data_IF_616131557988
#
_entry.id   IF_616131557988
#
_cell.length_a   1.000
_cell.length_b   1.000
_cell.length_c   1.000
_cell.angle_alpha   90.00
_cell.angle_beta   90.00
_cell.angle_gamma   90.00
#
_symmetry.space_group_name_H-M   'P 1'
#
loop_
_entity.id
_entity.type
_entity.pdbx_description
1 polymer ?
#
# COMPACT_ATOMS: atom_id res chain seq x y z
N UNK A 1 1.84 21.76 -25.29
CA UNK A 1 1.40 19.77 -25.07
C UNK A 1 2.99 19.43 -24.19
N UNK A 2 2.56 19.65 -23.33
CA UNK A 2 3.90 18.83 -21.98
C UNK A 2 3.41 17.59 -21.19
N UNK A 3 3.78 16.46 -21.83
CA UNK A 3 3.49 14.98 -21.34
C UNK A 3 4.46 15.20 -20.52
N UNK A 4 4.36 15.44 -19.43
CA UNK A 4 4.60 14.95 -18.17
C UNK A 4 4.02 13.48 -17.61
N UNK A 5 5.14 12.90 -18.17
CA UNK A 5 4.96 11.25 -17.53
C UNK A 5 5.57 11.10 -16.72
N UNK A 6 5.24 11.43 -15.15
CA UNK A 6 5.77 11.53 -14.00
C UNK A 6 4.52 10.40 -13.13
N UNK A 7 5.19 9.03 -13.11
CA UNK A 7 4.61 8.28 -12.54
C UNK A 7 4.77 8.90 -10.89
N UNK A 8 3.89 9.10 -10.33
CA UNK A 8 3.63 9.79 -8.79
C UNK A 8 3.23 7.96 -7.54
N UNK A 9 4.65 7.98 -7.19
CA UNK A 9 4.37 7.14 -5.69
C UNK A 9 4.17 8.04 -4.44
N UNK A 10 3.14 7.62 -4.28
CA UNK A 10 2.14 8.01 -2.67
C UNK A 10 2.70 7.12 -1.55
N UNK A 11 3.31 7.57 -0.79
CA UNK A 11 3.43 6.80 1.06
C UNK A 11 2.00 6.48 1.08
N UNK A 12 1.51 5.35 1.33
CA UNK A 12 -0.14 4.70 2.02
C UNK A 12 -0.48 5.58 3.35
N UNK A 13 -0.67 7.04 3.32
CA UNK A 13 -1.18 7.45 4.59
C UNK A 13 -2.47 7.89 3.62
N UNK A 14 -2.47 8.80 2.23
CA UNK A 14 -3.49 8.76 1.55
C UNK A 14 -3.15 7.59 0.14
N UNK A 15 -4.65 7.68 -0.70
CA UNK A 15 -4.56 6.99 -1.99
C UNK A 15 -4.67 8.19 -2.70
N UNK A 16 -4.66 9.31 -2.17
CA UNK A 16 -5.06 9.89 -3.02
C UNK A 16 -4.30 11.58 -2.89
N UNK A 17 -3.77 11.74 -4.36
CA UNK A 17 -3.41 13.03 -4.39
C UNK A 17 -4.00 14.38 -5.05
N UNK A 18 -3.82 15.37 -4.15
CA UNK A 18 -4.34 16.38 -5.14
C UNK A 18 -3.87 17.41 -5.92
N UNK A 19 -3.88 16.81 -7.48
CA UNK A 19 -3.18 17.20 -8.61
C UNK A 19 -3.44 19.02 -8.91
N UNK A 20 -2.64 19.45 -9.23
CA UNK A 20 -2.09 20.57 -9.46
C UNK A 20 -3.66 21.91 -9.95
N UNK A 21 -4.57 21.06 -10.47
CA UNK A 21 -6.12 21.50 -10.87
C UNK A 21 -6.88 21.31 -9.61
N UNK A 22 -6.47 20.95 -8.35
CA UNK A 22 -7.19 20.43 -7.22
C UNK A 22 -8.06 19.72 -6.98
N UNK A 23 -7.95 18.26 -7.75
CA UNK A 23 -9.09 17.11 -8.26
C UNK A 23 -8.30 16.32 -7.57
N UNK A 24 -9.04 15.58 -6.50
CA UNK A 24 -8.41 14.18 -5.95
C UNK A 24 -8.21 13.27 -6.96
N UNK A 25 -7.19 12.75 -7.42
CA UNK A 25 -6.87 11.50 -8.15
C UNK A 25 -6.22 10.43 -7.59
N UNK A 26 -6.88 9.12 -8.17
CA UNK A 26 -6.13 8.11 -7.60
C UNK A 26 -4.80 7.42 -8.51
N UNK A 27 -3.33 7.04 -7.36
CA UNK A 27 -2.35 7.41 -8.50
C UNK A 27 -2.20 5.95 -9.04
N UNK A 28 -1.44 6.09 -9.75
CA UNK A 28 -1.29 4.76 -10.39
C UNK A 28 -0.34 3.77 -9.81
N UNK A 29 0.35 4.06 -8.80
CA UNK A 29 1.28 3.25 -8.15
C UNK A 29 1.46 3.89 -6.54
N UNK A 30 0.88 2.73 -5.62
CA UNK A 30 1.49 3.53 -4.17
C UNK A 30 2.21 2.04 -3.33
N UNK A 31 2.88 2.83 -2.18
CA UNK A 31 4.03 2.32 -1.22
C UNK A 31 3.36 2.12 -0.07
N UNK A 32 3.29 0.72 0.10
CA UNK A 32 2.43 0.83 1.71
C UNK A 32 4.31 0.35 2.34
N UNK A 33 5.17 1.15 3.25
CA UNK A 33 6.44 0.43 4.10
C UNK A 33 5.05 0.02 5.75
N UNK A 34 5.12 -1.39 5.63
CA UNK A 34 4.98 -1.94 7.00
C UNK A 34 5.75 -2.25 8.32
N UNK A 35 7.34 -2.07 7.30
CA UNK A 35 8.36 -2.81 8.55
C UNK A 35 8.25 -1.71 9.42
N UNK A 36 8.24 -0.18 9.26
CA UNK A 36 8.32 0.83 10.17
C UNK A 36 7.31 0.45 11.24
N UNK A 37 6.19 -0.05 11.15
CA UNK A 37 5.22 -0.40 12.33
C UNK A 37 5.02 -1.52 12.77
N UNK A 38 5.55 -2.39 12.04
CA UNK A 38 5.95 -3.66 13.05
C UNK A 38 7.07 -3.32 14.07
N UNK A 39 7.94 -2.25 14.25
CA UNK A 39 8.90 -2.21 14.92
C UNK A 39 8.88 -1.30 15.82
N UNK A 40 7.16 -0.70 16.10
CA UNK A 40 6.57 0.57 16.68
C UNK A 40 5.98 -0.15 16.90
N UNK A 41 4.95 -1.02 16.96
CA UNK A 41 4.25 -2.03 17.69
C UNK A 41 4.73 -2.27 19.43
N UNK A 42 5.71 -2.85 19.38
CA UNK A 42 6.72 -3.08 20.53
C UNK A 42 6.82 -2.10 21.48
N UNK A 43 6.60 -0.51 20.92
CA UNK A 43 6.60 0.82 21.28
C UNK A 43 5.71 1.30 21.82
N UNK A 44 4.75 0.71 21.09
CA UNK A 44 3.33 2.03 21.27
C UNK A 44 2.21 0.77 21.09
N UNK A 45 1.25 0.26 22.22
CA UNK A 45 -0.21 -0.19 22.01
C UNK A 45 -1.14 0.66 21.50
N UNK A 46 -1.09 2.12 21.05
CA UNK A 46 -1.58 2.31 19.98
C UNK A 46 -1.59 2.47 18.66
N UNK A 47 -0.54 2.46 17.89
CA UNK A 47 0.12 1.68 16.85
C UNK A 47 -0.70 0.61 16.18
N UNK A 48 -1.19 -0.17 16.83
CA UNK A 48 -1.68 -1.50 16.09
C UNK A 48 -2.99 -1.20 15.36
N UNK A 49 -3.55 -0.18 15.78
CA UNK A 49 -4.77 0.01 15.13
C UNK A 49 -4.91 0.87 13.55
N UNK A 50 -3.70 1.40 13.34
CA UNK A 50 -2.92 2.07 12.45
C UNK A 50 -2.70 1.13 11.42
N UNK A 51 -1.97 0.13 12.18
CA UNK A 51 -1.31 -1.25 11.18
C UNK A 51 -2.76 -2.15 10.93
N UNK A 52 -3.68 -2.24 11.76
CA UNK A 52 -5.19 -3.07 11.14
C UNK A 52 -5.18 -2.09 10.35
N UNK A 53 -5.39 -0.85 10.31
CA UNK A 53 -6.74 0.34 9.32
C UNK A 53 -5.91 0.12 7.78
N UNK A 54 -4.33 0.02 7.99
CA UNK A 54 -3.58 0.09 6.46
C UNK A 54 -3.41 -1.54 6.15
N UNK A 55 -3.95 -2.63 6.57
CA UNK A 55 -4.12 -4.13 6.16
C UNK A 55 -5.06 -4.20 5.91
N UNK A 56 -6.85 -3.64 6.41
CA UNK A 56 -7.71 -3.53 5.98
C UNK A 56 -7.85 -3.13 4.75
N UNK A 57 -7.60 -1.70 4.69
CA UNK A 57 -6.92 -1.15 3.26
C UNK A 57 -6.68 -1.79 1.87
N UNK A 58 -5.56 -2.14 2.24
CA UNK A 58 -4.71 -3.02 1.32
C UNK A 58 -5.63 -4.31 0.99
N UNK A 59 -5.85 -5.08 1.97
CA UNK A 59 -7.11 -6.08 1.54
C UNK A 59 -8.48 -6.17 0.41
N UNK A 60 -8.82 -4.32 1.36
CA UNK A 60 -10.04 -4.12 0.12
C UNK A 60 -9.77 -3.94 -1.31
N UNK A 61 -8.46 -2.78 -1.00
CA UNK A 61 -8.24 -2.65 -2.78
C UNK A 61 -7.93 -3.58 -3.38
N UNK A 62 -6.91 -5.11 -2.98
CA UNK A 62 -6.47 -6.02 -3.56
C UNK A 62 -7.87 -6.72 -3.80
N UNK A 63 -8.94 -7.35 -2.91
CA UNK A 63 -10.15 -7.84 -3.25
C UNK A 63 -10.77 -7.54 -4.03
N UNK A 64 -11.01 -5.74 -4.46
CA UNK A 64 -11.81 -5.24 -5.38
C UNK A 64 -10.96 -5.04 -6.47
N UNK A 65 -9.84 -5.87 -6.73
CA UNK A 65 -8.99 -5.70 -8.36
C UNK A 65 -8.47 -4.39 -8.71
N UNK A 66 -8.94 -3.34 -7.51
CA UNK A 66 -8.50 -1.78 -7.82
C UNK A 66 -7.50 -1.60 -8.08
N UNK A 67 -6.60 -2.39 -7.18
CA UNK A 67 -4.92 -2.16 -6.76
C UNK A 67 -4.56 -3.75 -7.40
N UNK A 68 -3.35 -4.39 -8.10
CA UNK A 68 -2.46 -5.35 -7.70
C UNK A 68 -1.34 -5.27 -7.31
N UNK A 69 -0.97 -6.25 -6.19
CA UNK A 69 0.29 -6.06 -5.50
C UNK A 69 1.10 -6.70 -6.44
N UNK A 70 1.88 -5.23 -7.43
CA UNK A 70 3.11 -5.92 -8.25
C UNK A 70 4.66 -6.27 -7.36
N UNK A 71 5.02 -6.00 -6.16
CA UNK A 71 6.06 -6.00 -5.62
C UNK A 71 5.28 -6.18 -3.64
N UNK A 72 6.18 -7.10 -3.44
CA UNK A 72 6.92 -7.32 -1.91
C UNK A 72 8.14 -7.47 -1.70
N UNK A 73 8.96 -6.51 -0.49
CA UNK A 73 9.51 -6.83 -0.08
C UNK A 73 10.31 -6.49 1.33
N UNK A 74 10.45 -7.03 2.41
CA UNK A 74 10.82 -6.70 3.59
C UNK A 74 10.10 -5.17 4.19
N UNK A 75 8.80 -5.91 3.75
CA UNK A 75 7.48 -5.55 4.59
C UNK A 75 7.39 -4.06 3.82
N UNK A 76 7.85 -4.06 2.87
CA UNK A 76 7.36 -3.04 2.03
C UNK A 76 6.37 -3.77 1.14
N UNK A 77 5.20 -2.73 0.25
CA UNK A 77 4.22 -3.61 -0.65
C UNK A 77 4.54 -2.36 -1.92
N UNK A 78 4.66 -2.78 -3.04
CA UNK A 78 4.38 -2.02 -4.01
C UNK A 78 3.02 -2.45 -4.74
N UNK A 79 2.54 -1.25 -4.91
CA UNK A 79 0.97 -1.91 -5.55
C UNK A 79 0.53 -0.46 -6.76
N UNK A 80 0.10 -1.38 -7.95
CA UNK A 80 -0.24 -0.78 -9.07
C UNK A 80 -1.72 -0.65 -9.51
N UNK A 81 -2.49 0.45 -9.70
CA UNK A 81 -3.86 0.32 -10.24
C UNK A 81 -4.24 -0.48 -11.24
N UNK A 82 -5.64 -1.72 -11.17
CA UNK A 82 -6.22 -1.81 -12.33
C UNK A 82 -5.30 -3.27 -13.15
N UNK A 83 -4.51 -3.43 -12.39
CA UNK A 83 -3.05 -4.72 -12.57
C UNK A 83 -3.62 -5.77 -11.58
N UNK A 84 -3.64 -7.16 -12.26
CA UNK A 84 -3.39 -8.05 -11.39
C UNK A 84 -2.21 -8.35 -10.23
N UNK A 85 -2.33 -8.88 -9.24
CA UNK A 85 -1.31 -8.97 -7.98
C UNK A 85 -0.39 -10.05 -9.12
N UNK A 86 0.92 -10.12 -8.91
CA UNK A 86 1.71 -10.92 -9.05
C UNK A 86 1.71 -11.94 -7.88
N UNK A 87 1.30 -13.02 -8.51
CA UNK A 87 1.77 -14.16 -7.37
C UNK A 87 2.17 -14.63 -6.49
N UNK A 88 3.48 -13.97 -6.81
CA UNK A 88 4.91 -14.22 -5.60
C UNK A 88 4.68 -13.23 -4.96
N UNK A 89 4.80 -12.09 -4.76
CA UNK A 89 4.33 -11.14 -4.15
C UNK A 89 2.97 -10.71 -3.10
N UNK A 90 1.84 -11.67 -3.87
CA UNK A 90 1.12 -11.90 -3.05
C UNK A 90 1.26 -12.62 -1.64
N UNK A 91 2.05 -13.92 -2.17
CA UNK A 91 1.94 -14.67 -1.35
C UNK A 91 3.27 -14.21 -0.12
N UNK A 92 4.06 -13.59 -0.44
CA UNK A 92 4.94 -12.85 0.41
C UNK A 92 3.95 -12.05 1.48
N UNK A 93 2.91 -11.13 1.00
CA UNK A 93 2.22 -10.25 1.45
C UNK A 93 1.64 -11.04 2.48
N UNK A 94 1.03 -12.05 2.09
CA UNK A 94 0.05 -13.05 3.29
C UNK A 94 0.67 -13.67 3.95
N UNK A 95 2.47 -14.23 3.87
CA UNK A 95 3.07 -14.81 4.50
C UNK A 95 3.22 -13.72 6.04
N UNK A 96 3.78 -12.76 5.48
CA UNK A 96 4.31 -11.27 6.55
C UNK A 96 3.29 -10.46 7.20
N UNK A 97 1.73 -11.04 6.83
CA UNK A 97 0.58 -10.95 7.44
C UNK A 97 0.28 -11.81 8.53
N UNK A 98 0.58 -12.87 8.17
CA UNK A 98 0.46 -14.38 9.33
C UNK A 98 1.70 -13.99 10.58
N UNK A 99 2.86 -13.24 10.34
CA UNK A 99 3.82 -13.62 11.19
C UNK A 99 3.57 -11.83 12.06
N UNK A 100 2.40 -11.27 11.30
CA UNK A 100 1.71 -9.88 12.13
C UNK A 100 1.55 -10.26 12.98
N UNK A 101 0.11 -11.34 13.74
CA UNK A 101 -0.84 -11.42 14.65
C UNK A 101 -1.78 -10.35 14.33
N UNK A 102 -2.55 -9.66 13.80
CA UNK A 102 -3.17 -8.97 13.37
C UNK A 102 -4.41 -9.31 13.19
#
# INVERSE_FOLDING_TARGET
>A
PHLSGRREIIRLADLQLRNDNGEVVKVDYAIADLWRLQRYQIAFKHDGQRLRSLVNMIDRVTNTNEYGIIGFKDGVILMQKGVASNPEAMAAWLRFREELEV
#
